data_IF_267668215041
#
_entry.id   IF_267668215041
#
_cell.length_a   1.000
_cell.length_b   1.000
_cell.length_c   1.000
_cell.angle_alpha   90.00
_cell.angle_beta   90.00
_cell.angle_gamma   90.00
#
_symmetry.space_group_name_H-M   'P 1'
#
loop_
_entity.id
_entity.type
_entity.pdbx_description
1 polymer ?
#
# COMPACT_ATOMS: atom_id res chain seq x y z
N UNK A 1 -7.13 -2.43 -9.73
CA UNK A 1 -7.43 -1.82 -8.43
C UNK A 1 -6.53 -1.63 -7.49
N UNK A 2 -7.13 -1.33 -6.49
CA UNK A 2 -6.12 -0.26 -5.46
C UNK A 2 -5.16 -1.18 -4.28
N UNK A 3 -6.37 -2.24 -4.23
CA UNK A 3 -6.18 -2.99 -2.87
C UNK A 3 -6.35 -4.62 -2.92
N UNK A 4 -5.69 -5.40 -2.03
CA UNK A 4 -6.13 -6.70 -1.80
C UNK A 4 -5.95 -7.37 -0.74
N UNK A 5 -7.20 -8.14 -0.46
CA UNK A 5 -6.76 -8.83 0.87
C UNK A 5 -6.05 -10.46 0.57
N UNK A 6 -5.60 -10.18 1.83
CA UNK A 6 -4.12 -11.26 1.71
C UNK A 6 -4.22 -11.87 2.84
N UNK A 7 -4.56 -13.23 2.85
CA UNK A 7 -5.01 -14.39 3.89
C UNK A 7 -3.18 -14.72 5.01
N UNK A 8 -2.84 -14.98 5.93
CA UNK A 8 -1.82 -14.39 6.82
C UNK A 8 -0.52 -15.94 5.93
N UNK A 9 0.39 -15.31 6.05
CA UNK A 9 1.56 -16.28 5.58
C UNK A 9 1.47 -16.19 3.58
N UNK A 10 0.12 -15.32 3.17
CA UNK A 10 0.27 -16.04 1.76
C UNK A 10 0.89 -14.29 0.85
N UNK A 11 0.97 -14.20 -0.17
CA UNK A 11 1.44 -13.03 -1.20
C UNK A 11 0.64 -13.11 -2.40
N UNK A 12 0.61 -11.79 -2.56
CA UNK A 12 -0.05 -11.03 -3.58
C UNK A 12 0.28 -10.36 -4.13
N UNK A 13 0.33 -9.55 -5.35
CA UNK A 13 0.64 -8.56 -6.34
C UNK A 13 -0.59 -7.49 -6.68
N UNK A 14 0.28 -6.28 -7.22
CA UNK A 14 -0.60 -5.44 -7.47
C UNK A 14 0.30 -4.18 -8.40
N UNK A 15 0.13 -4.28 -9.56
CA UNK A 15 0.58 -3.28 -10.41
C UNK A 15 -0.15 -2.37 -10.19
N UNK A 16 0.70 -1.13 -9.71
CA UNK A 16 0.58 0.38 -9.95
C UNK A 16 0.95 1.46 -10.83
N UNK A 17 0.86 2.17 -11.58
CA UNK A 17 1.25 3.56 -12.31
C UNK A 17 0.83 4.28 -11.70
N UNK A 18 1.93 5.69 -11.24
CA UNK A 18 1.68 6.57 -10.57
C UNK A 18 1.96 7.81 -11.66
N UNK A 19 1.18 9.01 -11.56
CA UNK A 19 1.16 9.91 -12.45
C UNK A 19 1.14 11.23 -12.39
N UNK A 20 1.65 11.16 -10.98
CA UNK A 20 2.15 12.27 -10.32
C UNK A 20 3.35 11.53 -9.10
N UNK A 21 4.43 12.87 -9.29
CA UNK A 21 5.12 12.62 -8.13
C UNK A 21 4.94 13.19 -6.38
N UNK A 22 5.49 12.11 -5.57
CA UNK A 22 4.76 12.57 -4.43
C UNK A 22 4.88 11.43 -3.44
N UNK A 23 4.68 11.71 -1.57
CA UNK A 23 4.60 11.15 -1.00
C UNK A 23 3.28 10.03 -0.86
N UNK A 24 3.40 8.92 -1.27
CA UNK A 24 1.94 8.00 -1.08
C UNK A 24 1.89 7.12 0.11
N UNK A 25 0.83 7.00 0.72
CA UNK A 25 0.59 5.68 2.34
C UNK A 25 -0.14 4.50 1.39
N UNK A 26 0.44 3.29 1.86
CA UNK A 26 -0.76 2.24 1.61
C UNK A 26 -0.63 1.71 2.95
N UNK A 27 -1.35 0.90 3.72
CA UNK A 27 -1.63 0.19 4.76
C UNK A 27 -2.67 -0.38 4.51
N UNK A 28 -3.10 -1.29 5.63
CA UNK A 28 -3.72 -2.12 5.71
C UNK A 28 -5.22 -1.59 6.01
N UNK A 29 -6.58 -1.70 5.66
CA UNK A 29 -7.54 -1.55 5.86
C UNK A 29 -8.81 -2.37 6.57
N UNK A 30 -7.67 -3.07 7.26
CA UNK A 30 -8.84 -4.22 8.27
C UNK A 30 -8.73 -3.36 9.40
N UNK A 31 -9.81 -3.09 10.41
CA UNK A 31 -9.91 -2.32 11.51
C UNK A 31 -8.77 -2.77 12.52
N UNK A 32 -7.84 -1.88 13.03
CA UNK A 32 -7.05 -1.81 14.04
C UNK A 32 -5.63 -2.63 13.35
N UNK A 33 -5.42 -3.17 12.33
CA UNK A 33 -4.28 -3.33 11.56
C UNK A 33 -3.37 -2.08 10.94
N UNK A 34 -3.64 -0.90 10.75
CA UNK A 34 -3.01 0.10 10.19
C UNK A 34 -2.82 0.85 11.70
N UNK A 35 -3.91 0.77 12.80
CA UNK A 35 -3.46 1.43 14.12
C UNK A 35 -2.06 0.59 14.52
N UNK A 36 -2.16 -0.59 14.40
CA UNK A 36 -1.08 -1.62 14.83
C UNK A 36 0.01 -1.31 13.56
N UNK A 37 0.42 -0.48 13.26
CA UNK A 37 1.21 -0.11 12.40
C UNK A 37 1.75 -0.85 10.92
N UNK A 38 0.21 -1.79 10.80
CA UNK A 38 0.73 -2.05 9.17
C UNK A 38 0.04 -0.76 7.86
N UNK A 39 1.30 -0.03 7.90
CA UNK A 39 1.10 1.00 6.92
C UNK A 39 2.83 1.09 6.91
N UNK A 40 2.83 2.10 5.51
CA UNK A 40 3.87 2.26 4.35
C UNK A 40 3.74 3.27 3.67
N UNK A 41 5.17 3.74 3.23
CA UNK A 41 5.10 4.99 1.96
C UNK A 41 5.79 4.69 1.10
N UNK A 42 5.42 5.24 -0.21
CA UNK A 42 5.91 5.18 -1.69
C UNK A 42 6.22 6.19 -1.58
N UNK A 43 7.37 6.81 -2.15
CA UNK A 43 8.26 7.81 -2.81
C UNK A 43 8.42 8.08 -4.24
N UNK A 44 7.41 8.78 -4.98
CA UNK A 44 7.73 8.75 -6.31
C UNK A 44 8.49 9.79 -6.77
N UNK A 45 9.45 9.94 -7.09
CA UNK A 45 10.23 11.37 -7.33
C UNK A 45 10.06 11.78 -8.88
N UNK A 46 10.00 12.74 -9.46
CA UNK A 46 10.42 13.33 -10.52
C UNK A 46 11.36 12.38 -11.47
N UNK A 47 11.25 12.84 -12.54
CA UNK A 47 11.88 11.87 -13.58
C UNK A 47 13.31 12.69 -13.81
#
# INVERSE_FOLDING_TARGET
PNARRVAPKKKSEIVWRFTKAGTFEYGCLIPGHREAGMIGTVVVKER
#
